data_IF_260174797507
#
_entry.id   IF_260174797507
#
_cell.length_a   1.000
_cell.length_b   1.000
_cell.length_c   1.000
_cell.angle_alpha   90.00
_cell.angle_beta   90.00
_cell.angle_gamma   90.00
#
_symmetry.space_group_name_H-M   'P 1'
#
loop_
_entity.id
_entity.type
_entity.pdbx_description
1 polymer ?
#
# COMPACT_ATOMS: atom_id res chain seq x y z
N UNK A 1 -20.37 -10.96 -1.53
CA UNK A 1 -19.52 -9.80 -1.86
C UNK A 1 -19.60 -8.56 -0.79
N UNK A 2 -21.12 -7.90 -0.91
CA UNK A 2 -21.43 -6.82 -0.62
C UNK A 2 -21.77 -6.71 0.72
N UNK A 3 -21.88 -8.04 1.55
CA UNK A 3 -22.27 -8.47 2.97
C UNK A 3 -20.99 -8.75 3.70
N UNK A 4 -19.87 -9.18 2.78
CA UNK A 4 -18.32 -10.16 3.72
C UNK A 4 -17.90 -8.43 3.64
N UNK A 5 -17.48 -8.06 2.86
CA UNK A 5 -16.95 -6.21 2.98
C UNK A 5 -17.42 -5.43 4.20
N UNK A 6 -18.32 -5.32 3.81
CA UNK A 6 -19.03 -4.42 5.23
C UNK A 6 -18.69 -5.08 7.01
N UNK A 7 -18.71 -6.69 6.88
CA UNK A 7 -17.81 -7.43 7.99
C UNK A 7 -16.87 -6.86 8.47
N UNK A 8 -15.63 -7.29 7.16
CA UNK A 8 -14.60 -6.66 7.28
C UNK A 8 -14.44 -4.80 7.79
N UNK A 9 -15.42 -3.94 7.19
CA UNK A 9 -15.17 -2.59 7.41
C UNK A 9 -15.29 -2.39 8.98
N UNK A 10 -16.68 -3.20 9.46
CA UNK A 10 -16.95 -3.37 10.95
C UNK A 10 -15.73 -3.58 12.04
N UNK A 11 -15.18 -4.45 11.58
CA UNK A 11 -14.14 -5.03 12.51
C UNK A 11 -12.51 -4.36 12.66
N UNK A 12 -12.80 -3.76 11.45
CA UNK A 12 -11.30 -2.78 11.33
C UNK A 12 -11.84 -1.32 12.40
N UNK A 13 -12.87 -1.04 12.28
CA UNK A 13 -13.36 0.19 12.58
C UNK A 13 -13.25 -0.07 14.32
N UNK A 14 -13.50 -1.22 14.73
CA UNK A 14 -13.59 -1.89 16.13
C UNK A 14 -11.78 -2.38 16.86
N UNK A 15 -10.90 -2.27 15.63
CA UNK A 15 -9.19 -2.96 16.04
C UNK A 15 -9.16 -1.09 15.96
N UNK A 16 -9.36 -0.38 15.41
CA UNK A 16 -8.86 0.64 15.48
C UNK A 16 -9.00 1.84 16.87
N UNK A 17 -10.39 1.35 17.39
CA UNK A 17 -11.08 1.86 18.50
C UNK A 17 -10.43 1.54 19.94
N UNK A 18 -9.96 -0.01 19.88
CA UNK A 18 -9.20 -0.64 20.54
C UNK A 18 -7.60 -0.32 20.66
N UNK A 19 -7.02 -0.06 19.69
CA UNK A 19 -5.65 0.61 19.59
C UNK A 19 -5.73 2.18 19.80
N UNK A 20 -6.46 2.49 20.44
CA UNK A 20 -6.95 3.86 20.81
C UNK A 20 -6.23 4.22 22.12
N UNK A 21 -6.60 2.86 22.40
CA UNK A 21 -6.97 2.35 24.02
C UNK A 21 -5.11 2.84 24.25
N UNK A 22 -4.73 1.74 23.92
CA UNK A 22 -2.88 1.28 23.93
C UNK A 22 -2.32 2.41 22.62
N UNK A 23 -1.27 3.15 24.01
CA UNK A 23 -0.48 4.19 23.17
C UNK A 23 0.55 3.58 22.65
N UNK A 24 0.39 2.40 21.57
CA UNK A 24 1.45 1.39 20.62
C UNK A 24 1.54 2.33 19.55
N UNK A 25 2.99 2.48 18.83
CA UNK A 25 2.89 3.04 17.16
C UNK A 25 2.66 1.63 16.47
N UNK A 26 1.50 1.78 15.85
CA UNK A 26 0.37 0.81 14.93
C UNK A 26 0.98 0.77 13.66
N UNK A 27 2.36 0.72 13.64
CA UNK A 27 3.14 -0.18 12.05
C UNK A 27 3.02 -0.97 12.33
N UNK A 28 1.63 -1.68 12.13
CA UNK A 28 1.86 -3.19 11.72
C UNK A 28 2.52 -3.03 10.53
N UNK A 29 3.82 -4.25 10.88
CA UNK A 29 4.70 -4.03 9.27
C UNK A 29 4.26 -5.58 8.62
N UNK A 30 3.74 -4.77 7.92
CA UNK A 30 2.46 -5.66 6.77
C UNK A 30 3.47 -6.13 5.96
N UNK A 31 4.85 -5.71 5.51
CA UNK A 31 5.90 -7.13 5.14
C UNK A 31 6.59 -7.53 5.92
N UNK A 32 6.62 -7.99 6.78
CA UNK A 32 6.80 -9.20 8.14
C UNK A 32 5.81 -10.14 7.96
N UNK A 33 4.53 -9.48 8.07
CA UNK A 33 3.49 -10.54 8.00
C UNK A 33 3.09 -11.23 6.72
N UNK A 34 3.83 -10.87 5.54
CA UNK A 34 3.22 -11.28 4.68
C UNK A 34 4.45 -12.01 4.56
N UNK A 35 5.77 -12.11 4.58
CA UNK A 35 6.94 -12.77 4.42
C UNK A 35 7.15 -13.83 5.33
N UNK A 36 6.40 -13.38 6.56
CA UNK A 36 6.20 -15.22 7.28
C UNK A 36 5.27 -16.26 6.91
N UNK A 37 4.51 -15.79 5.73
CA UNK A 37 3.65 -16.41 4.93
C UNK A 37 4.00 -17.28 3.48
N UNK A 38 4.60 -16.46 2.85
CA UNK A 38 5.38 -16.86 1.83
C UNK A 38 6.19 -18.19 1.42
N UNK A 39 5.25 -19.08 1.11
CA UNK A 39 5.49 -20.74 0.47
C UNK A 39 7.08 -20.35 -0.28
N UNK A 40 7.49 -21.75 -0.85
CA UNK A 40 8.95 -21.79 -1.54
C UNK A 40 8.34 -21.68 -3.24
N UNK A 41 7.37 -21.75 -3.77
CA UNK A 41 6.63 -21.16 -4.60
C UNK A 41 6.14 -19.41 -5.11
N UNK A 42 6.17 -18.84 -4.01
CA UNK A 42 5.75 -17.37 -4.19
C UNK A 42 7.71 -16.66 -3.80
N UNK A 43 8.14 -17.79 -3.44
CA UNK A 43 9.78 -16.75 -3.22
C UNK A 43 10.24 -17.11 -4.89
N UNK A 44 10.01 -18.20 -5.36
CA UNK A 44 10.55 -18.47 -7.01
C UNK A 44 9.56 -17.56 -7.97
N UNK A 45 8.23 -17.76 -7.97
CA UNK A 45 7.34 -16.76 -8.54
C UNK A 45 8.14 -15.41 -8.54
N UNK A 46 8.94 -14.53 -7.40
CA UNK A 46 9.09 -13.48 -7.17
C UNK A 46 10.26 -13.09 -7.99
N UNK A 47 11.21 -14.01 -7.88
CA UNK A 47 12.31 -14.28 -9.06
C UNK A 47 12.67 -13.93 -10.19
N UNK A 48 11.09 -15.19 -10.70
CA UNK A 48 11.36 -15.07 -12.43
C UNK A 48 10.41 -13.86 -12.47
N UNK A 49 9.44 -12.98 -11.56
CA UNK A 49 8.72 -12.04 -12.41
C UNK A 49 9.48 -10.83 -12.03
N UNK A 50 10.84 -10.47 -11.18
CA UNK A 50 12.15 -9.70 -11.44
C UNK A 50 12.83 -9.86 -12.27
N UNK A 51 12.70 -11.09 -12.69
CA UNK A 51 13.78 -11.56 -13.89
C UNK A 51 13.25 -10.79 -15.55
N UNK A 52 11.89 -12.03 -15.19
CA UNK A 52 11.28 -11.46 -16.28
C UNK A 52 10.83 -9.95 -17.03
N UNK A 53 11.15 -9.16 -15.93
CA UNK A 53 10.48 -7.39 -16.27
C UNK A 53 11.70 -6.36 -15.91
N UNK A 54 13.17 -7.12 -16.60
CA UNK A 54 14.31 -7.01 -16.67
C UNK A 54 14.64 -6.76 -18.01
N UNK A 55 15.01 -5.08 -18.64
CA UNK A 55 15.75 -5.33 -20.00
C UNK A 55 16.75 -6.02 -20.46
N UNK A 56 17.53 -6.78 -19.39
CA UNK A 56 18.60 -7.72 -19.72
C UNK A 56 17.80 -8.55 -20.44
N UNK A 57 17.05 -9.12 -20.06
CA UNK A 57 16.35 -10.54 -19.95
C UNK A 57 15.98 -10.51 -21.47
N UNK A 58 15.17 -9.56 -21.92
CA UNK A 58 14.48 -9.15 -22.86
C UNK A 58 15.71 -9.47 -24.60
N UNK A 59 16.92 -8.33 -23.95
CA UNK A 59 18.43 -8.37 -24.94
C UNK A 59 18.92 -10.26 -24.86
N UNK A 60 18.47 -10.63 -24.06
CA UNK A 60 19.67 -12.36 -23.67
C UNK A 60 18.43 -12.84 -24.49
N UNK A 61 17.42 -12.77 -24.54
CA UNK A 61 16.52 -13.89 -25.65
C UNK A 61 16.46 -13.42 -26.47
N UNK A 62 16.65 -12.17 -27.27
CA UNK A 62 16.70 -11.59 -28.71
C UNK A 62 18.14 -12.12 -29.22
N UNK A 63 19.38 -12.30 -28.55
CA UNK A 63 20.77 -12.43 -28.60
C UNK A 63 20.42 -14.20 -28.99
N UNK A 64 19.80 -14.79 -28.40
CA UNK A 64 19.62 -16.39 -28.03
C UNK A 64 18.60 -16.83 -29.93
N UNK A 65 17.78 -16.09 -30.13
CA UNK A 65 17.19 -15.95 -31.00
C UNK A 65 17.93 -15.53 -32.56
N UNK A 66 18.66 -14.84 -32.33
CA UNK A 66 19.66 -14.43 -33.31
C UNK A 66 20.62 -15.59 -33.65
N UNK A 67 21.52 -15.72 -32.40
CA UNK A 67 22.29 -16.86 -32.23
C UNK A 67 21.54 -18.24 -33.16
N UNK A 68 20.66 -18.70 -32.95
CA UNK A 68 19.85 -19.81 -33.22
C UNK A 68 19.74 -19.51 -34.55
N UNK A 69 19.38 -18.89 -35.32
CA UNK A 69 19.25 -18.47 -36.56
C UNK A 69 20.44 -18.49 -37.43
N UNK A 70 21.10 -17.49 -36.70
CA UNK A 70 22.53 -17.72 -37.36
C UNK A 70 23.27 -19.57 -37.23
N UNK A 71 22.80 -19.97 -36.39
CA UNK A 71 23.43 -21.81 -35.97
C UNK A 71 23.30 -22.39 -37.27
N UNK A 72 21.64 -22.10 -37.39
CA UNK A 72 20.86 -22.87 -38.60
C UNK A 72 21.07 -22.49 -39.75
N UNK A 73 21.52 -21.36 -39.90
CA UNK A 73 22.19 -20.78 -41.44
C UNK A 73 23.45 -20.91 -41.56
N UNK A 74 24.03 -21.93 -40.94
CA UNK A 74 25.72 -21.99 -40.95
C UNK A 74 25.41 -23.79 -41.24
N UNK A 75 24.82 -23.96 -40.41
CA UNK A 75 24.34 -25.49 -40.53
C UNK A 75 23.53 -26.12 -42.01
N UNK A 76 23.17 -25.20 -42.46
CA UNK A 76 22.57 -24.96 -43.50
C UNK A 76 23.69 -25.74 -45.24
N UNK A 77 24.72 -24.77 -44.66
CA UNK A 77 25.63 -25.23 -45.37
C UNK A 77 26.62 -26.17 -45.44
N UNK A 78 25.89 -27.32 -44.11
CA UNK A 78 26.38 -28.45 -44.03
C UNK A 78 25.31 -29.70 -44.25
N UNK A 79 25.28 -30.43 -45.05
CA UNK A 79 24.41 -31.99 -45.30
C UNK A 79 23.24 -31.76 -44.77
N UNK A 80 22.99 -31.83 -43.04
CA UNK A 80 22.36 -32.24 -42.48
C UNK A 80 21.36 -30.46 -41.64
N UNK A 81 20.42 -30.92 -42.43
CA UNK A 81 19.33 -29.62 -41.95
C UNK A 81 18.47 -30.19 -40.24
N UNK A 82 18.95 -29.59 -39.40
CA UNK A 82 18.82 -29.48 -38.17
C UNK A 82 17.10 -29.05 -37.67
N UNK A 83 16.69 -27.61 -38.24
CA UNK A 83 15.65 -27.01 -38.14
C UNK A 83 15.70 -25.98 -39.79
N UNK A 84 15.42 -26.60 -41.11
CA UNK A 84 15.14 -25.15 -42.18
C UNK A 84 14.28 -24.87 -41.88
N UNK A 85 13.90 -23.10 -42.73
CA UNK A 85 13.10 -22.47 -42.73
C UNK A 85 12.13 -22.48 -43.22
N UNK A 86 11.13 -23.12 -42.50
CA UNK A 86 10.62 -21.64 -41.44
C UNK A 86 10.63 -21.64 -40.14
N UNK A 87 11.24 -22.57 -39.80
CA UNK A 87 12.38 -22.89 -38.30
C UNK A 87 10.60 -23.33 -37.19
N UNK A 88 10.47 -24.41 -37.80
CA UNK A 88 9.40 -25.38 -37.02
C UNK A 88 9.50 -25.36 -35.75
N UNK A 89 10.92 -26.08 -35.15
CA UNK A 89 11.15 -26.17 -33.55
C UNK A 89 10.81 -25.21 -32.41
N UNK A 90 11.98 -23.84 -33.57
CA UNK A 90 12.03 -22.51 -33.15
C UNK A 90 10.51 -22.16 -32.67
N UNK A 91 9.28 -22.20 -33.51
CA UNK A 91 8.35 -21.94 -33.66
C UNK A 91 7.10 -22.60 -32.36
N UNK A 92 7.44 -23.75 -32.41
CA UNK A 92 6.92 -24.77 -30.87
C UNK A 92 7.16 -24.56 -29.87
N UNK A 93 8.89 -23.97 -29.87
CA UNK A 93 9.20 -23.74 -28.37
C UNK A 93 8.61 -22.50 -27.98
N UNK A 94 8.69 -21.42 -28.92
CA UNK A 94 8.33 -19.81 -28.65
C UNK A 94 6.93 -19.67 -28.13
N UNK A 95 5.96 -20.95 -28.54
CA UNK A 95 4.47 -20.68 -29.21
C UNK A 95 3.94 -21.67 -27.32
N UNK A 96 4.81 -22.14 -26.73
CA UNK A 96 4.62 -22.76 -25.68
C UNK A 96 5.47 -21.89 -24.69
N UNK A 97 6.60 -21.71 -24.29
CA UNK A 97 6.32 -20.59 -24.05
C UNK A 97 5.55 -19.05 -23.76
N UNK A 98 5.24 -18.75 -24.47
CA UNK A 98 4.07 -17.88 -24.50
C UNK A 98 2.68 -17.67 -23.74
N UNK A 99 2.36 -19.22 -24.24
CA UNK A 99 0.82 -19.98 -23.74
C UNK A 99 1.41 -20.22 -22.16
N UNK A 100 2.36 -20.28 -21.70
CA UNK A 100 2.78 -20.43 -19.96
C UNK A 100 2.65 -18.75 -19.77
N UNK A 101 3.13 -18.18 -20.15
CA UNK A 101 3.68 -16.71 -19.80
C UNK A 101 2.58 -15.77 -19.00
N UNK A 102 1.00 -16.11 -20.11
CA UNK A 102 -0.07 -15.07 -19.28
C UNK A 102 -0.41 -15.91 -17.91
N UNK A 103 -0.44 -16.57 -17.29
CA UNK A 103 -1.00 -17.84 -16.28
C UNK A 103 0.50 -17.27 -15.03
N UNK A 104 1.46 -16.76 -15.92
CA UNK A 104 2.80 -16.20 -14.55
C UNK A 104 2.55 -15.24 -14.42
N UNK A 105 2.02 -14.09 -15.67
CA UNK A 105 1.97 -12.59 -14.92
C UNK A 105 0.76 -12.33 -14.25
N UNK A 106 -0.12 -13.08 -14.41
CA UNK A 106 -1.74 -13.40 -14.14
C UNK A 106 -1.27 -13.58 -12.07
N UNK A 107 -0.45 -14.64 -12.07
CA UNK A 107 -0.07 -14.99 -10.50
C UNK A 107 0.99 -14.07 -9.93
N UNK A 108 2.02 -13.51 -10.66
CA UNK A 108 2.55 -12.13 -10.48
C UNK A 108 1.80 -11.21 -10.13
N UNK A 109 0.61 -10.54 -10.92
CA UNK A 109 -0.09 -9.28 -10.56
C UNK A 109 -1.06 -9.89 -9.32
N UNK A 110 -1.79 -10.88 -8.80
CA UNK A 110 -2.72 -11.15 -8.13
C UNK A 110 -1.95 -10.99 -6.95
N UNK A 111 -0.56 -11.55 -6.56
CA UNK A 111 0.20 -11.20 -5.50
C UNK A 111 0.86 -9.85 -5.12
N UNK A 112 1.25 -9.08 -6.34
CA UNK A 112 0.87 -7.54 -6.06
C UNK A 112 -0.06 -6.97 -5.37
N UNK A 113 -1.36 -7.33 -6.41
CA UNK A 113 -2.35 -6.75 -5.57
C UNK A 113 -3.02 -6.78 -4.13
N UNK A 114 -2.53 -8.34 -4.17
CA UNK A 114 -2.84 -8.77 -2.56
C UNK A 114 -1.90 -8.11 -1.82
N UNK A 115 -0.82 -8.06 -2.14
CA UNK A 115 0.38 -6.99 -1.35
C UNK A 115 -0.50 -4.73 -0.90
N UNK A 116 -0.50 -4.84 -1.81
CA UNK A 116 -1.39 -3.22 -2.56
C UNK A 116 -2.68 -3.09 -1.86
N UNK A 117 -3.36 -3.79 -1.71
CA UNK A 117 -4.42 -4.03 -1.01
C UNK A 117 -4.40 -3.77 0.18
N UNK A 118 -3.66 -4.99 1.11
CA UNK A 118 -3.10 -4.37 2.41
C UNK A 118 -2.26 -3.52 2.88
N UNK A 119 -1.84 -2.77 1.85
CA UNK A 119 -0.91 -1.51 2.17
C UNK A 119 -1.91 -0.57 2.71
N UNK A 120 -2.90 -0.34 1.00
CA UNK A 120 -4.16 0.58 1.23
C UNK A 120 -4.81 0.44 2.66
N UNK A 121 -4.84 -0.60 3.36
CA UNK A 121 -6.10 -1.20 4.11
C UNK A 121 -5.07 -0.57 5.58
N UNK A 122 -4.12 -0.58 5.73
CA UNK A 122 -2.76 -0.41 7.06
C UNK A 122 -2.98 1.25 7.19
N UNK A 123 -2.69 2.20 5.40
CA UNK A 123 -2.89 3.48 5.16
C UNK A 123 -4.20 4.07 5.74
N UNK A 124 -5.31 3.04 5.55
CA UNK A 124 -6.91 3.59 5.74
C UNK A 124 -6.97 3.52 7.49
N UNK A 125 -6.32 2.73 8.22
CA UNK A 125 -6.52 2.90 9.89
C UNK A 125 -5.64 3.68 10.10
N UNK A 126 -4.60 4.27 9.30
CA UNK A 126 -3.53 5.03 10.00
C UNK A 126 -4.20 6.58 9.84
N UNK A 127 -4.86 6.66 9.16
CA UNK A 127 -5.76 8.38 8.60
C UNK A 127 -7.20 8.00 9.64
N UNK A 128 -7.89 6.92 10.01
CA UNK A 128 -8.76 7.05 10.72
C UNK A 128 -8.21 7.37 12.09
N UNK A 129 -7.11 6.54 12.47
CA UNK A 129 -6.70 7.10 14.01
C UNK A 129 -6.68 8.56 13.94
N UNK A 130 -5.62 8.73 12.94
CA UNK A 130 -5.38 10.38 13.02
C UNK A 130 -6.53 11.30 12.94
N UNK A 131 -7.93 11.20 12.53
CA UNK A 131 -9.20 11.73 12.38
C UNK A 131 -9.45 11.58 14.06
N UNK A 132 -9.80 10.54 14.27
CA UNK A 132 -9.99 10.28 15.76
C UNK A 132 -9.13 11.18 16.69
N UNK A 133 -7.84 11.41 16.86
CA UNK A 133 -6.86 11.92 17.06
C UNK A 133 -7.17 13.56 17.43
N UNK A 134 -7.20 13.65 16.04
CA UNK A 134 -7.18 15.07 16.00
C UNK A 134 -8.84 15.84 16.42
N UNK A 135 -9.67 15.23 16.22
CA UNK A 135 -11.40 14.91 17.00
C UNK A 135 -10.86 15.24 18.21
N UNK A 136 -10.14 14.24 19.01
CA UNK A 136 -10.33 14.28 20.49
C UNK A 136 -9.36 16.00 21.15
N UNK A 137 -8.39 16.02 19.91
CA UNK A 137 -7.49 17.47 20.36
C UNK A 137 -8.51 18.63 20.06
N UNK A 138 -9.35 18.46 18.88
CA UNK A 138 -10.37 19.57 18.50
C UNK A 138 -11.63 19.81 20.21
N UNK A 139 -12.13 18.79 20.80
CA UNK A 139 -12.65 18.75 21.93
C UNK A 139 -12.12 19.16 22.89
N UNK A 140 -10.73 18.76 23.59
CA UNK A 140 -9.68 19.69 24.53
C UNK A 140 -9.69 21.29 23.89
N UNK A 141 -9.42 21.76 22.89
CA UNK A 141 -9.08 22.92 22.75
C UNK A 141 -10.55 23.82 22.52
N UNK A 142 -11.69 23.33 22.69
CA UNK A 142 -12.90 23.68 22.82
C UNK A 142 -13.33 23.99 24.46
N UNK A 143 -13.16 23.03 25.32
CA UNK A 143 -13.12 22.76 26.82
C UNK A 143 -11.93 23.95 27.00
N UNK A 144 -10.90 24.04 26.76
CA UNK A 144 -9.64 25.07 27.10
C UNK A 144 -10.55 26.56 26.47
N UNK A 145 -11.10 26.46 25.37
CA UNK A 145 -11.54 27.90 24.82
C UNK A 145 -12.72 28.60 25.99
N UNK A 146 -13.70 27.44 26.40
CA UNK A 146 -14.90 27.83 27.27
C UNK A 146 -14.05 28.19 28.82
N UNK A 147 -13.37 27.56 29.38
CA UNK A 147 -12.86 28.25 30.08
C UNK A 147 -11.89 29.10 30.52
N UNK A 148 -11.18 29.82 28.69
CA UNK A 148 -10.70 30.85 28.95
C UNK A 148 -11.87 32.42 28.80
N UNK A 149 -13.25 31.77 28.06
CA UNK A 149 -13.77 32.80 28.22
C UNK A 149 -14.89 33.20 29.27
N UNK A 150 -14.84 31.88 30.31
CA UNK A 150 -15.94 32.13 31.78
C UNK A 150 -14.84 33.12 32.29
N UNK A 151 -13.46 33.07 32.26
CA UNK A 151 -12.05 33.43 32.96
C UNK A 151 -12.58 35.41 32.38
N UNK A 152 -12.55 35.44 31.24
CA UNK A 152 -12.62 36.65 30.59
C UNK A 152 -13.71 37.33 31.26
N UNK A 153 -15.06 36.79 31.45
CA UNK A 153 -16.35 37.29 31.75
C UNK A 153 -16.13 37.89 33.10
N UNK A 154 -15.62 36.83 33.65
CA UNK A 154 -15.24 37.45 35.51
C UNK A 154 -14.55 38.55 35.96
N UNK A 155 -13.19 38.40 34.88
CA UNK A 155 -12.44 39.69 34.98
C UNK A 155 -13.33 40.87 34.56
N UNK A 156 -13.86 41.11 33.75
CA UNK A 156 -14.90 42.00 33.08
C UNK A 156 -15.94 42.52 34.62
N UNK A 157 -16.85 41.46 34.78
CA UNK A 157 -17.60 41.35 35.84
C UNK A 157 -16.55 42.15 37.01
N UNK A 158 -15.47 41.99 37.43
CA UNK A 158 -15.01 42.55 38.57
C UNK A 158 -14.48 43.74 38.48
N UNK A 159 -14.18 44.53 37.10
CA UNK A 159 -13.99 45.68 36.83
C UNK A 159 -14.81 46.39 36.62
N UNK A 160 -15.88 46.10 36.06
CA UNK A 160 -17.43 47.06 36.43
C UNK A 160 -17.98 47.06 37.63
N UNK A 161 -17.62 46.00 38.41
CA UNK A 161 -18.18 46.38 39.96
C UNK A 161 -16.94 47.37 40.26
N UNK A 162 -15.59 47.26 40.13
CA UNK A 162 -14.89 48.45 40.62
C UNK A 162 -14.94 49.68 40.36
N UNK A 163 -15.65 49.55 39.19
CA UNK A 163 -15.88 51.22 38.65
C UNK A 163 -16.89 51.66 38.82
N UNK A 164 -17.83 50.96 39.64
CA UNK A 164 -19.66 51.26 40.05
C UNK A 164 -18.92 51.63 41.24
N UNK A 165 -18.10 51.06 42.21
CA UNK A 165 -17.60 51.67 43.09
C UNK A 165 -16.87 52.83 43.70
N UNK A 166 -16.05 53.06 42.69
CA UNK A 166 -15.46 54.08 42.45
C UNK A 166 -16.00 55.23 42.03
N UNK A 167 -17.45 55.36 41.48
CA UNK A 167 -18.40 56.69 41.21
C UNK A 167 -19.12 56.55 42.17
N UNK A 168 -19.20 55.21 42.98
CA UNK A 168 -20.01 56.32 44.33
C UNK A 168 -19.37 56.67 45.17
N UNK A 169 -18.18 56.38 45.37
CA UNK A 169 -17.10 57.02 46.15
C UNK A 169 -17.17 58.60 45.62
N UNK A 170 -16.94 59.04 44.94
CA UNK A 170 -16.74 60.43 44.27
C UNK A 170 -18.02 61.30 44.63
N UNK A 171 -19.52 60.54 44.38
CA UNK A 171 -20.60 61.10 44.71
C UNK A 171 -20.69 61.25 46.27
N UNK A 172 -20.31 60.43 46.91
CA UNK A 172 -20.71 60.67 48.55
C UNK A 172 -19.82 61.52 49.08
#
# INVERSE_FOLDING_TARGET
MLREERGELTRLDRAVIDSIDHRGTLTIDTEADFAGRAGFGDRMADRVAAFGGSWAFILSFLAVLVAWIAFNSIVLFAADKFDPYPFILLNLVLSCIAAVQAPFIMMSQRRQEAKDRLRAENDYRVNLKAEVEIRHLHEKLDHLLVRQWERLTEIQQIQLELMEDLDRDRKG
#
